data_IF_762724608977
#
_entry.id   IF_762724608977
#
_cell.length_a   1.000
_cell.length_b   1.000
_cell.length_c   1.000
_cell.angle_alpha   90.00
_cell.angle_beta   90.00
_cell.angle_gamma   90.00
#
_symmetry.space_group_name_H-M   'P 1'
#
loop_
_entity.id
_entity.type
_entity.pdbx_description
1 polymer ?
#
# COMPACT_ATOMS: atom_id res chain seq x y z
N UNK A 1 6.76 -39.98 33.72
CA UNK A 1 6.42 -39.82 32.19
C UNK A 1 5.63 -40.66 31.86
N UNK A 2 4.81 -40.25 31.39
CA UNK A 2 3.30 -41.08 30.79
C UNK A 2 3.71 -41.10 29.31
N UNK A 3 3.10 -42.28 28.38
CA UNK A 3 3.24 -42.93 27.33
C UNK A 3 2.34 -42.29 26.43
N UNK A 4 2.21 -42.43 25.22
CA UNK A 4 1.98 -41.62 24.21
C UNK A 4 0.45 -41.53 23.47
N UNK A 5 0.18 -42.58 25.05
CA UNK A 5 -1.19 -43.30 25.09
C UNK A 5 -2.01 -42.53 26.39
N UNK A 6 -1.02 -41.61 27.02
CA UNK A 6 -1.48 -40.80 28.83
C UNK A 6 -1.83 -42.18 29.73
N UNK A 7 -0.97 -42.79 29.52
CA UNK A 7 -0.77 -43.90 31.13
C UNK A 7 0.57 -43.82 31.73
N UNK A 8 0.19 -43.54 32.77
CA UNK A 8 1.43 -44.02 33.34
C UNK A 8 1.42 -44.83 34.85
N UNK A 9 2.91 -45.97 35.02
CA UNK A 9 2.94 -46.38 36.13
C UNK A 9 3.02 -45.55 37.69
N UNK A 10 2.47 -45.91 38.64
CA UNK A 10 2.34 -45.46 39.86
C UNK A 10 2.68 -46.38 40.84
N UNK A 11 4.01 -46.13 41.51
CA UNK A 11 4.21 -46.73 43.09
C UNK A 11 3.32 -45.79 44.37
N UNK A 12 2.62 -46.84 44.70
CA UNK A 12 1.63 -46.19 45.67
C UNK A 12 1.97 -46.45 46.93
N UNK A 13 1.88 -44.95 47.85
CA UNK A 13 1.15 -44.94 49.02
C UNK A 13 -0.34 -45.56 49.17
N UNK A 14 -0.87 -46.31 50.28
CA UNK A 14 -2.23 -47.27 49.69
C UNK A 14 -3.24 -46.04 49.49
N UNK A 15 -3.53 -44.76 49.88
CA UNK A 15 -4.93 -44.12 50.01
C UNK A 15 -4.45 -42.89 49.15
N UNK A 16 -3.55 -42.95 48.65
CA UNK A 16 -3.45 -41.17 47.48
C UNK A 16 -2.25 -41.07 46.90
N UNK A 17 -2.31 -40.59 45.76
CA UNK A 17 -1.44 -40.45 44.49
C UNK A 17 -1.70 -38.86 44.36
N UNK A 18 0.13 -38.50 44.12
CA UNK A 18 0.15 -37.30 43.40
C UNK A 18 0.51 -37.26 41.95
N UNK A 19 -0.62 -36.42 41.40
CA UNK A 19 -0.78 -36.22 40.64
C UNK A 19 -0.39 -34.52 39.96
N UNK A 20 0.23 -34.98 38.45
CA UNK A 20 0.32 -33.20 37.66
C UNK A 20 -0.15 -33.47 36.06
N UNK A 21 -1.11 -32.53 36.49
CA UNK A 21 -1.46 -32.37 35.31
C UNK A 21 -1.62 -31.08 34.42
N UNK A 22 -1.28 -31.29 33.11
CA UNK A 22 -0.79 -29.47 32.16
C UNK A 22 -1.70 -29.73 30.97
N UNK A 23 -2.22 -28.92 30.83
CA UNK A 23 -3.19 -28.65 29.52
C UNK A 23 -2.88 -27.04 29.01
N UNK A 24 -2.71 -26.76 27.56
CA UNK A 24 -2.60 -25.25 27.01
C UNK A 24 -3.54 -24.91 27.63
N UNK A 25 -3.76 -23.35 27.48
CA UNK A 25 -4.42 -22.42 28.59
C UNK A 25 -5.19 -22.66 29.52
N UNK A 26 -4.23 -23.41 30.36
CA UNK A 26 -5.00 -23.47 31.73
C UNK A 26 -3.78 -23.71 32.73
N UNK A 27 -3.70 -23.22 33.90
CA UNK A 27 -3.17 -23.28 34.73
C UNK A 27 -2.45 -24.77 35.29
N UNK A 28 -1.18 -25.31 35.38
CA UNK A 28 -1.02 -26.80 35.92
C UNK A 28 -1.37 -26.66 37.08
N UNK A 29 -2.01 -27.75 37.02
CA UNK A 29 -2.34 -28.97 38.79
C UNK A 29 -1.34 -29.18 38.83
N UNK A 30 -1.14 -29.32 40.40
CA UNK A 30 -0.16 -30.23 41.04
C UNK A 30 -0.60 -30.44 42.45
N UNK A 31 -1.12 -31.77 42.74
CA UNK A 31 -1.86 -32.13 44.05
C UNK A 31 -2.16 -33.77 44.32
N UNK A 32 -2.16 -33.96 45.47
CA UNK A 32 -2.68 -35.19 45.91
C UNK A 32 -3.97 -35.51 45.72
N UNK A 33 -4.16 -36.64 45.03
CA UNK A 33 -5.97 -37.09 45.17
C UNK A 33 -5.51 -38.58 45.75
N UNK A 34 -6.98 -38.50 46.61
CA UNK A 34 -7.28 -39.67 47.09
C UNK A 34 -7.90 -41.05 45.84
N UNK A 35 -7.38 -42.04 46.06
CA UNK A 35 -7.58 -43.30 44.82
C UNK A 35 -8.98 -44.01 45.54
N UNK A 36 -9.48 -43.62 44.77
CA UNK A 36 -11.27 -43.86 44.91
C UNK A 36 -11.24 -45.08 43.94
N UNK A 37 -12.68 -45.66 43.64
CA UNK A 37 -12.79 -46.78 42.44
C UNK A 37 -13.44 -45.61 41.33
N UNK A 38 -11.85 -45.74 40.19
CA UNK A 38 -12.30 -45.56 39.19
C UNK A 38 -12.26 -44.00 37.60
N UNK A 39 -12.44 -42.74 38.73
CA UNK A 39 -12.36 -41.49 38.13
C UNK A 39 -12.11 -40.50 39.37
N UNK A 40 -11.44 -39.30 38.82
CA UNK A 40 -10.81 -38.25 39.57
C UNK A 40 -10.78 -37.24 38.56
N UNK A 41 -12.01 -36.17 38.94
CA UNK A 41 -11.91 -34.98 38.39
C UNK A 41 -11.12 -33.80 38.91
N UNK A 42 -10.34 -33.48 37.99
CA UNK A 42 -9.23 -32.33 38.14
C UNK A 42 -10.01 -30.45 37.76
N UNK A 43 -10.28 -29.70 38.36
CA UNK A 43 -10.51 -28.49 38.01
C UNK A 43 -9.18 -27.60 37.93
N UNK A 44 -9.13 -26.82 36.71
CA UNK A 44 -7.97 -26.44 36.36
C UNK A 44 -8.46 -25.09 35.55
N UNK A 45 -7.72 -23.79 36.46
CA UNK A 45 -8.10 -22.83 35.75
C UNK A 45 -7.74 -21.87 34.71
N UNK A 46 -8.57 -21.34 34.00
CA UNK A 46 -8.28 -20.64 32.55
C UNK A 46 -6.51 -20.00 32.91
N UNK A 47 -5.59 -20.22 31.75
CA UNK A 47 -4.68 -19.32 31.94
C UNK A 47 -5.46 -17.71 31.10
N UNK A 48 -5.37 -16.49 31.78
CA UNK A 48 -5.85 -15.52 30.63
C UNK A 48 -4.56 -14.79 30.59
N UNK A 49 -3.63 -14.74 28.96
CA UNK A 49 -2.67 -14.54 28.78
C UNK A 49 -3.59 -12.73 28.13
N UNK A 50 -2.96 -11.53 28.69
CA UNK A 50 -3.13 -10.19 29.10
C UNK A 50 -2.24 -9.96 28.09
N UNK A 51 -2.15 -10.07 26.24
CA UNK A 51 -1.32 -9.33 25.68
C UNK A 51 -1.07 -8.28 26.19
N UNK A 52 0.32 -7.92 26.31
CA UNK A 52 0.26 -6.26 26.23
C UNK A 52 0.45 -5.49 25.42
N UNK A 53 -0.36 -4.44 25.15
CA UNK A 53 -0.51 -4.10 23.36
C UNK A 53 0.38 -3.47 22.99
N UNK A 54 1.54 -3.58 22.03
CA UNK A 54 1.91 -3.05 20.96
C UNK A 54 2.12 -1.95 20.78
N UNK A 55 3.39 -0.72 21.88
CA UNK A 55 2.98 0.57 21.50
C UNK A 55 4.38 1.04 20.53
N UNK A 56 3.72 1.41 19.48
CA UNK A 56 4.29 1.67 18.14
C UNK A 56 5.00 3.05 18.72
N UNK A 57 5.88 3.27 19.58
CA UNK A 57 6.23 4.37 19.41
C UNK A 57 7.68 4.60 18.07
N UNK A 58 6.89 5.07 17.54
CA UNK A 58 7.62 6.79 16.72
C UNK A 58 7.56 8.04 16.93
N UNK A 59 8.76 7.88 17.66
CA UNK A 59 9.26 9.56 17.12
C UNK A 59 9.85 9.75 15.92
N UNK A 60 9.27 9.43 15.30
CA UNK A 60 9.89 9.82 13.38
C UNK A 60 9.92 11.46 13.49
N UNK A 61 10.30 11.60 12.50
CA UNK A 61 10.42 13.26 12.04
C UNK A 61 9.03 12.87 10.80
N UNK A 62 8.25 13.72 10.60
CA UNK A 62 7.14 13.63 9.65
C UNK A 62 7.93 12.68 8.14
N UNK A 63 7.19 11.80 7.89
CA UNK A 63 7.94 11.48 6.89
C UNK A 63 7.51 12.41 5.85
N UNK A 64 8.49 12.52 4.39
CA UNK A 64 8.18 13.46 3.32
C UNK A 64 6.43 13.33 2.97
N UNK A 65 5.74 12.40 2.73
CA UNK A 65 4.07 11.77 2.35
C UNK A 65 3.42 12.89 3.78
N UNK A 66 3.53 12.43 4.98
CA UNK A 66 3.17 13.36 6.33
C UNK A 66 3.34 14.36 6.23
N UNK A 67 4.32 15.42 6.06
CA UNK A 67 4.34 16.56 5.34
C UNK A 67 3.77 17.18 4.62
N UNK A 68 3.04 17.05 3.46
CA UNK A 68 2.52 17.17 2.77
C UNK A 68 1.36 16.56 2.52
N UNK A 69 0.36 15.91 3.43
CA UNK A 69 -0.81 15.61 4.17
C UNK A 69 -1.18 14.53 3.33
N UNK A 70 -0.61 13.20 2.58
CA UNK A 70 -1.02 12.63 1.52
C UNK A 70 -2.27 11.54 2.66
N UNK A 71 -1.89 11.34 3.82
CA UNK A 71 -2.42 10.29 4.52
C UNK A 71 -3.89 10.69 4.69
N UNK A 72 -4.03 11.90 5.00
CA UNK A 72 -4.97 12.73 5.34
C UNK A 72 -6.19 12.87 4.31
N UNK A 73 -5.47 13.48 3.13
CA UNK A 73 -6.20 13.22 1.34
C UNK A 73 -6.20 11.65 1.53
N UNK A 74 -6.12 10.59 2.00
CA UNK A 74 -6.29 9.02 1.61
C UNK A 74 -7.91 8.92 2.55
N UNK A 75 -7.31 9.71 3.72
CA UNK A 75 -8.86 9.35 4.81
C UNK A 75 -10.04 10.05 4.36
N UNK A 76 -9.47 11.49 3.94
CA UNK A 76 -10.63 12.33 3.29
C UNK A 76 -11.34 11.57 2.33
N UNK A 77 -10.82 11.19 1.03
CA UNK A 77 -10.93 10.31 -0.24
C UNK A 77 -12.00 8.94 0.05
N UNK A 78 -12.03 8.03 1.37
CA UNK A 78 -12.68 7.54 1.57
C UNK A 78 -13.67 7.76 2.60
N UNK A 79 -13.62 8.88 2.78
CA UNK A 79 -14.84 9.36 3.16
C UNK A 79 -16.02 10.04 2.40
N UNK A 80 -15.06 10.30 1.02
CA UNK A 80 -16.18 10.95 -0.26
C UNK A 80 -16.04 11.89 -0.58
N UNK A 81 -14.99 12.51 0.64
CA UNK A 81 -14.88 14.20 0.10
C UNK A 81 -14.17 14.73 -1.40
N UNK A 82 -13.49 13.72 -2.20
CA UNK A 82 -13.51 13.97 -3.25
C UNK A 82 -13.48 12.56 -3.85
N UNK A 83 -13.44 12.77 -5.60
CA UNK A 83 -13.08 11.09 -6.16
C UNK A 83 -11.74 11.18 -6.91
N UNK A 84 -10.89 10.58 -6.12
CA UNK A 84 -9.41 10.17 -6.18
C UNK A 84 -9.36 8.69 -6.09
N UNK A 85 -8.18 8.38 -6.58
CA UNK A 85 -7.33 7.00 -6.58
C UNK A 85 -6.38 7.30 -6.22
N UNK A 86 -5.94 6.43 -5.00
CA UNK A 86 -4.46 6.59 -4.50
C UNK A 86 -3.46 5.62 -4.75
N UNK A 87 -1.91 5.66 -4.83
CA UNK A 87 -1.22 4.52 -4.68
C UNK A 87 -0.25 4.69 -3.25
N UNK A 88 -0.97 3.44 -2.49
CA UNK A 88 0.09 4.08 -1.13
C UNK A 88 1.66 3.51 -1.30
N UNK A 89 2.27 3.83 -0.59
CA UNK A 89 3.87 2.84 -0.27
C UNK A 89 3.95 1.51 -0.39
N UNK A 90 2.31 1.06 1.22
CA UNK A 90 2.45 -0.53 0.92
C UNK A 90 1.88 -1.10 -0.70
N UNK A 91 0.97 -0.51 -1.40
CA UNK A 91 0.61 -0.70 -2.71
C UNK A 91 2.05 -0.94 -3.26
N UNK A 92 2.63 0.02 -3.55
CA UNK A 92 4.01 0.00 -4.26
C UNK A 92 4.79 -1.07 -3.55
N UNK A 93 5.43 -1.39 -2.46
CA UNK A 93 5.91 -2.12 -2.02
C UNK A 93 5.60 -3.79 -2.19
N UNK A 94 4.21 -3.80 -2.45
CA UNK A 94 3.30 -5.25 -2.62
C UNK A 94 3.37 -5.13 -4.22
N UNK A 95 3.49 -4.18 -4.98
CA UNK A 95 3.42 -4.24 -6.25
C UNK A 95 4.68 -4.81 -7.22
N UNK A 96 6.06 -3.73 -6.72
CA UNK A 96 7.41 -4.03 -7.11
C UNK A 96 7.12 -3.55 -9.00
N UNK A 97 6.91 -2.59 -9.27
CA UNK A 97 6.88 -1.99 -11.11
C UNK A 97 7.81 -1.88 -10.95
N UNK A 98 8.57 -2.46 -12.47
CA UNK A 98 9.79 -2.25 -12.92
C UNK A 98 9.90 -0.89 -13.49
N UNK A 99 9.38 -0.80 -13.94
CA UNK A 99 8.85 0.72 -14.44
C UNK A 99 8.18 1.91 -14.10
N UNK A 100 8.30 3.17 -13.91
CA UNK A 100 7.21 4.29 -13.09
C UNK A 100 5.61 3.77 -14.22
N UNK A 101 5.71 3.72 -15.03
CA UNK A 101 4.58 3.46 -16.00
C UNK A 101 4.03 1.75 -15.36
N UNK A 102 4.54 1.39 -15.17
CA UNK A 102 3.63 -0.25 -14.80
C UNK A 102 2.58 0.36 -13.68
N UNK A 103 3.41 1.19 -12.88
CA UNK A 103 2.16 1.58 -12.06
C UNK A 103 0.72 2.25 -12.13
N UNK A 104 0.55 2.59 -13.53
CA UNK A 104 -0.80 2.94 -13.60
C UNK A 104 -1.74 2.37 -14.58
N UNK A 105 -1.00 1.23 -14.79
CA UNK A 105 -1.89 0.23 -15.55
C UNK A 105 -3.00 -0.24 -14.56
N UNK A 106 -3.59 -0.59 -14.92
CA UNK A 106 -5.80 -0.53 -14.63
C UNK A 106 -5.83 0.18 -13.40
N UNK A 107 -5.27 1.79 -13.44
CA UNK A 107 -5.66 2.29 -12.64
C UNK A 107 -7.28 3.17 -13.16
N UNK A 108 -7.82 3.50 -12.55
CA UNK A 108 -9.59 3.67 -12.49
C UNK A 108 -9.53 5.31 -13.70
N UNK A 109 -8.67 6.09 -13.63
CA UNK A 109 -9.14 7.49 -14.05
C UNK A 109 -7.58 7.95 -14.77
N UNK A 110 -6.97 7.04 -15.16
CA UNK A 110 -5.43 7.33 -15.89
C UNK A 110 -5.18 6.15 -16.69
N UNK A 111 -5.10 6.25 -17.96
CA UNK A 111 -4.21 5.46 -18.72
C UNK A 111 -3.14 5.56 -19.47
N UNK A 112 -1.85 4.83 -19.07
CA UNK A 112 -0.82 4.67 -19.90
C UNK A 112 -0.75 4.46 -21.23
N UNK A 113 -0.02 5.34 -21.96
CA UNK A 113 0.00 5.23 -23.68
C UNK A 113 1.47 5.30 -24.20
N UNK A 114 2.04 4.10 -24.60
CA UNK A 114 3.44 4.44 -25.28
C UNK A 114 3.13 4.90 -26.43
N UNK A 115 4.08 5.47 -26.96
CA UNK A 115 4.70 5.83 -27.85
C UNK A 115 5.80 6.14 -28.75
N UNK A 116 5.83 5.47 -30.37
CA UNK A 116 7.47 5.30 -30.45
C UNK A 116 8.02 3.56 -30.43
N UNK A 117 8.83 3.39 -31.23
CA UNK A 117 9.31 2.04 -30.93
C UNK A 117 10.83 2.09 -30.63
N UNK A 118 11.24 2.91 -30.48
CA UNK A 118 12.67 3.03 -30.16
C UNK A 118 13.19 3.75 -28.59
N UNK A 119 12.18 4.93 -28.24
CA UNK A 119 12.40 5.87 -27.29
C UNK A 119 10.61 5.42 -26.23
N UNK A 120 10.70 4.93 -25.63
CA UNK A 120 9.48 4.68 -24.84
C UNK A 120 8.62 5.96 -24.35
N UNK A 121 8.05 6.80 -25.17
CA UNK A 121 7.57 7.85 -24.59
C UNK A 121 6.07 7.70 -24.01
N UNK A 122 6.11 7.13 -22.55
CA UNK A 122 4.67 7.13 -22.18
C UNK A 122 4.52 8.66 -21.44
N UNK A 123 3.02 8.54 -22.03
CA UNK A 123 2.04 9.59 -21.79
C UNK A 123 0.76 8.80 -20.76
N UNK A 124 0.53 9.79 -19.75
CA UNK A 124 -0.87 9.56 -18.87
C UNK A 124 -1.90 10.22 -19.72
N UNK A 125 -2.74 9.36 -20.05
CA UNK A 125 -4.19 10.02 -20.54
C UNK A 125 -4.98 9.87 -19.31
N UNK A 126 -6.38 10.89 -19.41
CA UNK A 126 -7.68 10.67 -18.66
C UNK A 126 -8.80 10.14 -19.63
N UNK A 127 -9.18 10.44 -19.05
CA UNK A 127 -10.75 10.18 -19.77
C UNK A 127 -11.01 11.06 -21.40
N UNK A 128 -11.30 10.20 -22.24
CA UNK A 128 -11.47 10.38 -23.49
C UNK A 128 -10.68 10.53 -24.27
N UNK A 129 -9.00 10.21 -23.39
CA UNK A 129 -7.52 10.20 -24.21
C UNK A 129 -7.36 11.41 -24.13
N UNK A 130 -7.67 12.63 -23.38
CA UNK A 130 -6.92 13.52 -22.99
C UNK A 130 -5.88 13.59 -21.90
N UNK A 131 -5.09 14.72 -22.18
CA UNK A 131 -3.56 14.34 -20.90
C UNK A 131 -4.03 15.12 -19.67
N UNK A 132 -3.22 14.18 -18.69
CA UNK A 132 -2.85 14.39 -17.52
C UNK A 132 -2.07 15.65 -16.77
N UNK A 133 -1.91 16.33 -16.18
CA UNK A 133 -0.80 17.13 -15.79
C UNK A 133 -0.18 16.37 -14.92
N UNK A 134 0.84 15.78 -14.64
CA UNK A 134 2.10 15.25 -13.99
C UNK A 134 2.76 15.87 -13.10
N UNK A 135 2.93 16.10 -11.69
CA UNK A 135 3.31 16.85 -10.97
C UNK A 135 4.33 15.56 -10.24
N UNK A 136 5.83 16.20 -9.87
CA UNK A 136 6.47 15.40 -8.87
C UNK A 136 7.24 16.42 -7.76
N UNK A 137 6.85 15.87 -6.58
CA UNK A 137 7.18 16.47 -5.66
C UNK A 137 6.86 18.40 -5.42
N UNK A 138 5.60 18.22 -6.72
CA UNK A 138 4.77 19.24 -6.36
C UNK A 138 5.25 20.56 -7.41
N UNK A 139 6.46 19.96 -8.74
CA UNK A 139 6.81 20.65 -9.50
C UNK A 139 6.14 20.00 -11.08
N UNK A 140 5.39 20.45 -11.54
CA UNK A 140 4.91 20.47 -13.09
C UNK A 140 5.63 19.72 -13.79
N UNK A 141 5.89 18.59 -14.08
CA UNK A 141 6.43 18.12 -15.68
C UNK A 141 5.94 18.70 -16.34
N UNK A 142 6.74 18.75 -17.50
CA UNK A 142 5.87 19.40 -19.05
C UNK A 142 6.48 18.45 -20.16
N UNK A 143 6.05 17.35 -20.00
CA UNK A 143 6.45 16.43 -20.91
C UNK A 143 5.89 16.69 -22.55
N UNK A 144 7.35 16.94 -23.34
CA UNK A 144 7.10 17.35 -24.69
C UNK A 144 6.22 16.57 -25.41
N UNK A 145 5.06 16.90 -25.39
CA UNK A 145 4.28 15.64 -26.56
C UNK A 145 4.40 16.47 -28.29
N UNK A 146 4.96 15.18 -28.90
CA UNK A 146 4.83 15.21 -30.22
C UNK A 146 3.78 15.91 -30.76
N UNK A 147 4.30 17.09 -31.74
CA UNK A 147 2.90 17.89 -32.20
C UNK A 147 2.70 16.70 -33.57
N UNK A 148 0.68 16.66 -32.64
CA UNK A 148 0.12 15.39 -33.65
C UNK A 148 -0.84 14.89 -32.53
N UNK A 149 -0.41 14.58 -31.27
CA UNK A 149 -1.22 13.70 -30.44
C UNK A 149 -2.43 14.21 -30.00
N UNK A 150 -3.02 15.24 -30.13
CA UNK A 150 -4.21 15.99 -29.55
C UNK A 150 -5.03 16.14 -30.94
N UNK A 151 -5.72 15.20 -31.24
CA UNK A 151 -7.24 14.83 -32.16
C UNK A 151 -7.47 13.89 -33.15
N UNK A 152 -6.41 12.77 -32.98
CA UNK A 152 -6.82 11.59 -34.17
C UNK A 152 -7.01 10.51 -33.16
N UNK A 153 -8.15 9.23 -33.28
CA UNK A 153 -8.19 8.33 -33.18
C UNK A 153 -7.21 7.50 -33.70
N UNK A 154 -7.38 6.15 -33.52
CA UNK A 154 -6.49 5.14 -34.48
C UNK A 154 -6.03 5.80 -35.65
N UNK A 155 -4.44 6.21 -35.92
CA UNK A 155 -4.10 6.64 -36.86
C UNK A 155 -3.38 7.33 -37.31
N UNK A 156 -2.85 8.49 -36.09
CA UNK A 156 -1.54 9.39 -36.27
C UNK A 156 0.01 8.71 -36.03
N UNK A 157 0.73 8.38 -36.90
CA UNK A 157 2.22 7.85 -36.65
C UNK A 157 2.65 8.12 -38.05
N UNK A 158 2.46 9.77 -38.29
CA UNK A 158 3.79 10.26 -39.42
C UNK A 158 4.55 11.53 -38.55
N UNK A 159 5.68 11.05 -39.19
CA UNK A 159 6.78 12.31 -39.22
C UNK A 159 7.25 12.90 -37.85
N UNK A 160 8.12 12.22 -37.13
CA UNK A 160 9.04 12.56 -36.36
C UNK A 160 10.86 13.29 -37.29
N UNK A 161 10.36 14.48 -37.21
CA UNK A 161 12.50 15.08 -38.16
C UNK A 161 12.06 15.90 -37.13
N UNK A 162 12.07 15.88 -35.71
CA UNK A 162 12.45 17.35 -35.01
C UNK A 162 12.52 16.54 -33.44
N UNK A 163 14.15 16.35 -33.38
CA UNK A 163 15.37 15.63 -32.66
C UNK A 163 14.76 16.51 -31.03
N UNK A 164 13.51 17.24 -30.95
CA UNK A 164 13.57 17.23 -29.44
C UNK A 164 13.06 16.43 -28.30
N UNK A 165 14.08 15.76 -27.63
CA UNK A 165 14.35 14.75 -26.57
C UNK A 165 12.45 14.98 -25.84
N UNK A 166 11.60 14.28 -26.68
CA UNK A 166 10.60 14.55 -25.68
C UNK A 166 10.67 13.67 -24.27
N UNK A 167 10.88 14.16 -23.33
CA UNK A 167 10.86 13.08 -21.86
C UNK A 167 10.00 12.46 -21.31
N UNK A 168 9.85 10.67 -21.40
CA UNK A 168 9.35 9.76 -21.49
C UNK A 168 9.22 9.83 -19.81
N UNK A 169 7.66 9.93 -19.10
CA UNK A 169 7.76 9.22 -17.57
C UNK A 169 8.68 8.62 -17.40
N UNK A 170 8.86 7.92 -17.58
CA UNK A 170 10.20 6.40 -17.09
C UNK A 170 11.91 7.24 -17.33
N UNK A 171 11.80 8.17 -17.90
CA UNK A 171 13.00 8.80 -17.99
C UNK A 171 13.41 9.94 -16.98
N UNK A 172 12.43 10.35 -16.48
CA UNK A 172 12.03 11.68 -15.43
C UNK A 172 12.19 11.03 -13.96
N UNK A 173 11.58 9.92 -13.55
CA UNK A 173 11.46 9.01 -12.56
C UNK A 173 11.61 7.50 -12.71
N UNK A 174 12.50 7.01 -11.68
CA UNK A 174 12.29 5.92 -11.41
C UNK A 174 11.28 5.06 -10.33
N UNK A 175 10.77 4.29 -10.24
CA UNK A 175 9.84 3.47 -9.63
C UNK A 175 10.17 3.17 -8.52
N UNK A 176 11.27 2.67 -8.30
CA UNK A 176 11.86 2.86 -6.76
C UNK A 176 11.63 4.58 -5.71
N UNK A 177 12.01 5.43 -6.66
CA UNK A 177 11.80 6.26 -6.21
C UNK A 177 10.65 6.85 -5.45
N UNK A 178 9.25 6.61 -6.24
CA UNK A 178 7.71 7.11 -5.91
C UNK A 178 7.77 6.87 -4.44
N UNK A 179 7.64 7.26 -3.58
CA UNK A 179 6.54 6.94 -2.24
C UNK A 179 5.33 6.91 -2.18
N UNK A 180 4.55 7.97 -3.03
CA UNK A 180 3.20 7.68 -3.23
C UNK A 180 2.57 8.27 -4.05
N UNK A 181 1.47 7.88 -5.04
CA UNK A 181 0.53 8.37 -5.97
C UNK A 181 -0.76 9.08 -5.35
N UNK A 182 -0.93 10.24 -6.03
CA UNK A 182 -2.33 10.67 -6.39
C UNK A 182 -2.82 10.95 -7.19
N UNK A 183 -4.27 10.51 -7.99
CA UNK A 183 -5.07 10.47 -9.21
C UNK A 183 -5.96 11.24 -8.89
N UNK A 184 -6.45 12.34 -9.69
CA UNK A 184 -7.76 12.88 -9.98
C UNK A 184 -7.99 13.09 -11.23
N UNK A 185 -9.49 12.87 -11.19
CA UNK A 185 -10.10 12.43 -12.61
C UNK A 185 -9.95 13.66 -13.58
N UNK A 186 -10.16 14.89 -12.15
CA UNK A 186 -10.48 16.43 -12.91
C UNK A 186 -9.22 17.21 -11.49
N UNK A 187 -8.81 18.74 -12.16
CA UNK A 187 -8.47 19.73 -11.21
C UNK A 187 -9.07 19.84 -10.18
N UNK A 188 -10.81 19.95 -10.42
CA UNK A 188 -11.98 20.04 -9.33
C UNK A 188 -12.15 19.04 -8.54
N UNK A 189 -11.79 17.97 -8.58
CA UNK A 189 -11.03 17.02 -7.53
C UNK A 189 -9.98 17.09 -7.23
N UNK A 190 -9.02 18.11 -6.83
CA UNK A 190 -8.30 17.90 -6.06
C UNK A 190 -8.33 18.77 -5.32
N UNK A 191 -7.60 18.40 -3.75
CA UNK A 191 -7.94 19.36 -2.72
C UNK A 191 -7.51 20.59 -2.99
N UNK A 192 -7.97 21.86 -1.91
CA UNK A 192 -7.28 23.14 -2.13
C UNK A 192 -5.88 23.04 -1.41
N UNK A 193 -5.60 22.28 -1.11
CA UNK A 193 -3.82 22.26 -0.49
C UNK A 193 -3.04 22.04 -1.87
N UNK A 194 -3.63 21.53 -3.20
CA UNK A 194 -2.92 20.94 -4.39
C UNK A 194 -3.05 22.11 -5.27
N UNK A 195 -3.74 23.34 -5.00
CA UNK A 195 -3.86 24.55 -5.47
C UNK A 195 -2.48 25.11 -6.63
N UNK A 196 -1.61 25.14 -5.76
CA UNK A 196 -0.37 25.52 -6.64
C UNK A 196 -0.04 24.74 -7.42
N UNK A 197 -0.40 23.57 -7.67
CA UNK A 197 0.02 22.37 -8.54
C UNK A 197 -1.51 22.41 -9.34
N UNK A 198 -2.59 22.36 -9.02
CA UNK A 198 -3.58 22.44 -10.36
C UNK A 198 -3.79 23.70 -10.86
N UNK A 199 -2.88 25.00 -10.53
CA UNK A 199 -3.44 25.80 -11.15
C UNK A 199 -1.84 26.73 -12.00
N UNK A 200 -0.94 25.46 -11.93
CA UNK A 200 0.04 25.08 -13.10
C UNK A 200 -0.11 23.92 -14.15
N UNK A 201 -1.61 23.54 -13.73
CA UNK A 201 -1.54 22.29 -14.71
C UNK A 201 -2.00 22.76 -16.61
N UNK A 202 -1.30 22.00 -17.11
CA UNK A 202 -0.91 22.07 -18.34
C UNK A 202 -2.00 22.14 -19.46
N UNK A 203 -2.56 23.51 -19.78
CA UNK A 203 -3.35 24.12 -20.97
C UNK A 203 -3.82 23.40 -21.33
N UNK A 204 -5.27 22.79 -21.39
CA UNK A 204 -5.84 21.57 -21.88
C UNK A 204 -6.07 20.37 -21.84
N UNK A 205 -5.34 19.75 -20.22
CA UNK A 205 -5.38 18.86 -19.33
C UNK A 205 -6.13 18.39 -18.32
N UNK A 206 -7.31 17.29 -18.38
CA UNK A 206 -8.25 17.03 -17.98
C UNK A 206 -8.37 16.55 -16.16
N UNK A 207 -6.60 15.81 -15.97
CA UNK A 207 -7.00 15.31 -14.54
C UNK A 207 -5.53 15.85 -13.92
N UNK A 208 -5.06 15.52 -12.84
CA UNK A 208 -4.02 15.20 -12.07
C UNK A 208 -3.39 13.92 -11.79
N UNK A 209 -2.23 13.90 -12.27
CA UNK A 209 -1.65 13.25 -11.48
C UNK A 209 0.05 13.68 -10.50
N UNK A 210 -0.40 13.46 -8.82
CA UNK A 210 0.51 13.86 -8.35
C UNK A 210 1.54 12.82 -7.64
N UNK A 211 3.14 12.87 -7.97
CA UNK A 211 3.59 11.75 -7.54
C UNK A 211 4.52 12.42 -6.50
N UNK A 212 5.02 11.86 -5.36
CA UNK A 212 5.63 12.00 -4.23
C UNK A 212 6.56 11.31 -4.32
N UNK A 213 8.25 11.77 -3.68
CA UNK A 213 9.30 11.12 -4.31
C UNK A 213 9.65 11.41 -2.61
N UNK A 214 10.67 9.89 -2.44
CA UNK A 214 10.86 9.64 -0.86
C UNK A 214 11.24 8.14 -0.14
N UNK A 215 12.29 8.19 0.44
CA UNK A 215 11.85 6.65 1.18
C UNK A 215 10.51 5.80 1.83
N UNK A 216 10.35 5.09 0.88
CA UNK A 216 8.95 4.25 1.99
C UNK A 216 9.58 3.63 3.26
N UNK A 217 10.09 4.16 4.02
CA UNK A 217 10.78 3.72 5.49
C UNK A 217 10.67 4.60 6.60
#
# INVERSE_FOLDING_TARGET
MTDDSGRAFIGAARDSISLSVRRMGYTPFFGRVAVGLGRVDVSMHPLVQTLSPVQVTGQGWPSPLEKTGFYDRVYRAQRGAFNAEFITPEELDARQGAHTTDLFFGRRFVNPVRTGTSSSQTYLLGRGGCKMSVFIDGMLQRPEVPRGTTGCGRGCLESANNERAIVALDDIIDASAIAAVEIFPSAANAPAELIPLTGSAQKGACGIVAIWTGGRR
#
